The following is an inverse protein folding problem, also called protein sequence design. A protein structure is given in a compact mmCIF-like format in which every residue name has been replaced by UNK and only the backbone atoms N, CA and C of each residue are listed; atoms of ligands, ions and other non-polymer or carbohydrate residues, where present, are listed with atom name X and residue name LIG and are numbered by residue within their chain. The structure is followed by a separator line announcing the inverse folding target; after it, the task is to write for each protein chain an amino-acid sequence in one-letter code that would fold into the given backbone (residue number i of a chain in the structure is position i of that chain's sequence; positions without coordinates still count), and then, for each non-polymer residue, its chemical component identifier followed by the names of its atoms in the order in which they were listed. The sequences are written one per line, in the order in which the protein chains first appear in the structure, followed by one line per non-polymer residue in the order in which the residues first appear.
data_IF_803947427463
#
_entry.id   IF_803947427463
#
_cell.length_a   1.000
_cell.length_b   1.000
_cell.length_c   1.000
_cell.angle_alpha   90.00
_cell.angle_beta   90.00
_cell.angle_gamma   90.00
#
_symmetry.space_group_name_H-M   'P 1'
#
loop_
_entity.id
_entity.type
_entity.pdbx_description
1 polymer ?
#
# COMPACT_ATOMS: atom_id res chain seq x y z
N UNK A 1 -21.40 -4.70 2.95
CA UNK A 1 -20.03 -5.69 3.02
C UNK A 1 -19.39 -4.70 2.93
N UNK A 2 -18.12 -5.07 3.85
CA UNK A 2 -16.78 -4.44 4.16
C UNK A 2 -15.90 -5.13 3.11
N UNK A 3 -14.79 -3.07 2.77
CA UNK A 3 -14.19 -3.97 1.64
C UNK A 3 -13.28 -4.26 2.65
N UNK A 4 -12.76 -5.47 1.83
CA UNK A 4 -11.07 -6.69 2.20
C UNK A 4 -9.85 -5.56 1.51
N UNK A 5 -9.48 -4.97 2.35
CA UNK A 5 -8.46 -4.51 1.85
C UNK A 5 -7.13 -4.64 1.86
N UNK A 6 -6.81 -5.85 2.72
CA UNK A 6 -5.78 -6.71 2.57
C UNK A 6 -6.04 -7.87 1.24
N UNK A 7 -7.04 -8.72 1.54
CA UNK A 7 -7.54 -9.45 0.51
C UNK A 7 -6.95 -9.12 -1.25
N UNK A 8 -7.47 -7.23 -0.86
CA UNK A 8 -7.40 -7.15 -2.27
C UNK A 8 -5.94 -6.60 -2.43
N UNK A 9 -5.05 -5.82 -1.42
CA UNK A 9 -4.02 -5.63 -1.48
C UNK A 9 -2.62 -7.50 -1.58
N UNK A 10 -3.22 -8.40 -1.29
CA UNK A 10 -2.42 -10.01 -1.91
C UNK A 10 -3.19 -10.33 -3.33
N UNK A 11 -4.36 -10.09 -4.09
CA UNK A 11 -4.23 -10.33 -5.05
C UNK A 11 -3.76 -9.11 -5.75
N UNK A 12 -3.58 -8.37 -5.81
CA UNK A 12 -2.93 -6.90 -6.63
C UNK A 12 -1.44 -7.26 -6.62
N UNK A 13 -0.71 -7.46 -5.39
CA UNK A 13 0.55 -7.89 -5.36
C UNK A 13 1.12 -9.22 -6.46
N UNK A 14 0.08 -9.92 -6.41
CA UNK A 14 0.33 -11.40 -7.12
C UNK A 14 0.03 -11.07 -8.72
N UNK A 15 -0.80 -10.02 -9.08
CA UNK A 15 -1.15 -9.82 -10.31
C UNK A 15 0.17 -8.88 -10.69
N UNK A 16 0.64 -8.12 -9.99
CA UNK A 16 1.46 -7.12 -10.45
C UNK A 16 3.04 -7.64 -10.62
N UNK A 17 3.29 -8.35 -9.64
CA UNK A 17 4.38 -9.44 -10.36
C UNK A 17 4.48 -10.01 -11.12
N UNK A 18 2.92 -10.76 -11.12
CA UNK A 18 3.13 -11.26 -12.65
C UNK A 18 2.94 -10.56 -13.78
N UNK A 19 2.78 -9.28 -13.53
CA UNK A 19 2.78 -8.40 -15.12
C UNK A 19 4.35 -8.18 -14.89
N UNK A 20 4.76 -7.73 -14.06
CA UNK A 20 6.28 -7.63 -14.03
C UNK A 20 7.21 -8.56 -14.65
N UNK A 21 7.01 -9.60 -14.39
CA UNK A 21 8.05 -10.83 -15.15
C UNK A 21 7.21 -10.93 -16.38
N UNK A 22 6.18 -10.87 -17.03
CA UNK A 22 5.75 -10.64 -18.32
C UNK A 22 6.15 -9.75 -19.29
N UNK A 23 7.09 -8.56 -18.72
CA UNK A 23 7.59 -7.20 -19.10
C UNK A 23 6.46 -6.31 -19.37
N UNK A 24 4.80 -6.60 -18.90
CA UNK A 24 3.76 -5.97 -19.04
C UNK A 24 3.90 -4.53 -17.59
N UNK A 25 5.03 -3.66 -18.00
CA UNK A 25 5.67 -2.84 -17.35
C UNK A 25 4.72 -1.47 -16.41
N UNK A 26 4.17 -1.18 -17.58
CA UNK A 26 2.98 -0.17 -17.49
C UNK A 26 1.79 -0.82 -16.38
N UNK A 27 1.38 -1.72 -16.48
CA UNK A 27 0.44 -2.29 -15.73
C UNK A 27 0.74 -3.22 -14.12
N UNK A 28 2.22 -3.52 -14.44
CA UNK A 28 2.42 -4.11 -13.26
C UNK A 28 2.47 -2.59 -12.09
N UNK A 29 3.34 -1.63 -12.39
CA UNK A 29 3.29 -0.52 -11.90
C UNK A 29 1.80 0.09 -11.25
N UNK A 30 0.94 0.19 -12.53
CA UNK A 30 -0.70 0.76 -12.22
C UNK A 30 -1.30 -0.25 -10.91
N UNK A 31 -1.11 -1.67 -10.83
CA UNK A 31 -1.51 -2.49 -9.46
C UNK A 31 -0.39 -2.51 -8.65
N UNK A 32 0.93 -2.05 -8.57
CA UNK A 32 1.86 -2.03 -7.35
C UNK A 32 1.27 -0.75 -6.71
N UNK A 33 0.84 0.53 -7.32
CA UNK A 33 0.56 1.57 -6.38
C UNK A 33 -0.76 0.96 -5.82
N UNK A 34 -1.99 0.49 -5.84
CA UNK A 34 -2.82 0.12 -5.47
C UNK A 34 -2.68 -0.85 -4.11
N UNK A 35 -1.24 -2.01 -4.30
CA UNK A 35 -0.89 -2.63 -2.92
C UNK A 35 -0.63 -1.54 -2.27
N UNK A 36 0.35 -0.50 -2.23
CA UNK A 36 0.52 0.42 -1.51
C UNK A 36 -1.09 1.20 -0.90
N UNK A 37 -1.39 1.90 -1.66
CA UNK A 37 -2.68 2.09 -0.98
C UNK A 37 -3.74 1.07 -0.37
N UNK A 38 -4.04 -0.26 -0.94
CA UNK A 38 -4.76 -1.12 0.34
C UNK A 38 -4.21 -1.19 1.54
N UNK A 39 -2.48 -1.34 1.42
CA UNK A 39 -1.91 -1.22 2.50
C UNK A 39 -2.34 0.04 3.68
N UNK A 40 -2.01 0.97 3.13
CA UNK A 40 -2.69 1.81 3.81
C UNK A 40 -3.67 1.96 4.18
N UNK A 41 -4.56 1.74 3.70
CA UNK A 41 -6.01 1.39 4.43
C UNK A 41 -6.36 0.68 5.25
N UNK A 42 -5.65 -1.21 5.10
CA UNK A 42 -5.46 -2.16 5.62
C UNK A 42 -5.01 -1.48 7.41
N UNK A 43 -3.79 -0.99 7.38
CA UNK A 43 -3.33 -0.17 8.58
C UNK A 43 -4.20 0.67 8.90
N UNK A 44 -4.88 1.45 8.84
CA UNK A 44 -5.50 3.02 9.17
C UNK A 44 -6.92 2.16 9.92
N UNK A 45 -7.45 0.86 9.26
CA UNK A 45 -8.27 0.64 9.76
C UNK A 45 -8.54 -0.56 10.53
N UNK A 46 -7.16 -1.15 10.82
CA UNK A 46 -6.58 -1.93 11.85
C UNK A 46 -6.12 -1.15 13.37
N UNK A 47 -6.07 0.42 13.12
CA UNK A 47 -5.85 1.42 13.80
C UNK A 47 -7.14 2.24 14.41
N UNK A 48 -7.79 1.54 13.78
CA UNK A 48 -9.56 2.35 14.42
C UNK A 48 -10.47 2.77 13.07
N UNK A 49 -9.73 3.32 11.96
CA UNK A 49 -10.95 3.73 10.81
C UNK A 49 -11.46 2.82 10.56
N UNK A 50 -12.96 3.14 9.70
CA UNK A 50 -14.51 2.29 9.26
C UNK A 50 -13.82 2.49 8.04
N UNK A 51 -13.80 1.54 6.87
CA UNK A 51 -14.15 1.72 5.44
C UNK A 51 -14.75 2.69 4.84
N UNK A 52 -16.17 3.19 5.20
CA UNK A 52 -16.41 4.25 5.06
C UNK A 52 -15.78 5.88 4.51
N UNK A 53 -15.04 5.83 6.08
CA UNK A 53 -14.37 6.72 6.53
C UNK A 53 -12.98 6.84 5.25
N UNK A 54 -12.77 5.82 5.08
CA UNK A 54 -11.44 5.66 4.08
C UNK A 54 -11.58 5.82 2.64
N UNK A 55 -13.09 5.46 2.43
CA UNK A 55 -14.02 5.76 1.02
C UNK A 55 -13.92 7.11 0.23
N UNK A 56 -14.04 7.75 1.18
CA UNK A 56 -14.80 9.28 1.17
C UNK A 56 -13.32 9.77 1.03
N UNK A 57 -13.54 11.52 0.34
CA UNK A 57 -12.53 12.25 0.54
C UNK A 57 -12.35 12.95 1.72
N UNK A 58 -11.06 13.30 2.06
CA UNK A 58 -9.83 13.57 1.30
C UNK A 58 -8.88 12.00 0.82
N UNK A 59 -9.59 10.94 1.58
CA UNK A 59 -8.57 9.97 1.56
C UNK A 59 -8.79 8.91 -0.04
N UNK A 60 -9.84 8.29 0.01
CA UNK A 60 -10.61 7.54 -1.67
C UNK A 60 -8.77 7.23 -2.24
N UNK A 61 -8.47 7.48 -2.87
CA UNK A 61 -7.21 6.83 -3.93
C UNK A 61 -5.85 7.93 -3.78
N UNK A 62 -5.84 8.93 -2.61
CA UNK A 62 -4.84 9.51 -2.81
C UNK A 62 -3.94 8.90 -1.03
N UNK A 63 -2.61 8.66 -2.26
CA UNK A 63 -1.83 8.03 -1.10
C UNK A 63 -1.33 9.39 -0.02
N UNK A 64 -1.01 10.56 -0.74
CA UNK A 64 -0.57 11.78 0.17
C UNK A 64 -1.23 12.21 1.32
N UNK A 65 -2.92 11.92 1.59
CA UNK A 65 -4.06 12.07 2.60
C UNK A 65 -3.83 10.96 3.65
N UNK A 66 -3.19 9.59 2.76
CA UNK A 66 -3.34 8.41 3.71
C UNK A 66 -2.64 8.14 4.64
N UNK A 67 -1.11 8.76 4.10
CA UNK A 67 0.06 8.43 4.76
C UNK A 67 -0.04 8.72 6.37
N UNK A 68 -0.68 10.46 6.35
CA UNK A 68 -0.67 10.61 8.10
C UNK A 68 -1.41 9.78 8.93
N UNK A 69 -2.59 9.06 8.61
CA UNK A 69 -3.08 7.81 9.24
C UNK A 69 -2.11 6.78 9.70
N UNK A 70 -1.33 6.40 8.81
CA UNK A 70 -0.28 5.62 9.30
C UNK A 70 1.09 5.95 9.71
N UNK A 71 1.41 7.39 10.04
CA UNK A 71 2.26 8.19 10.92
C UNK A 71 2.10 7.41 12.52
N UNK A 72 0.76 7.83 12.53
CA UNK A 72 0.48 7.53 14.21
C UNK A 72 0.66 6.40 14.77
N UNK A 73 1.16 5.14 14.27
CA UNK A 73 1.64 4.34 14.57
C UNK A 73 2.86 4.13 15.43
N UNK A 74 3.63 5.36 15.08
CA UNK A 74 4.98 4.93 16.32
C UNK A 74 4.85 5.88 17.57
N UNK A 75 3.72 6.72 16.99
CA UNK A 75 3.35 8.08 18.27
C UNK A 75 2.20 7.26 19.37
N UNK A 76 1.60 5.95 19.03
CA UNK A 76 0.90 5.89 19.76
C UNK A 76 0.98 4.37 20.60
N UNK A 77 1.61 4.44 21.52
CA UNK A 77 2.69 3.30 22.35
C UNK A 77 1.32 2.31 22.70
N UNK A 78 0.27 3.39 22.72
CA UNK A 78 -0.73 2.21 23.50
C UNK A 78 -1.61 1.99 22.28
N UNK A 79 -1.39 1.75 20.97
CA UNK A 79 -2.41 1.37 19.73
C UNK A 79 -2.33 -0.04 19.92
N UNK A 80 -3.12 -0.66 19.57
CA UNK A 80 -3.45 -2.46 19.42
C UNK A 80 -2.32 -2.61 18.31
N UNK A 81 -2.34 -1.89 17.73
CA UNK A 81 -1.08 -1.92 16.33
C UNK A 81 0.17 -2.12 16.76
N UNK A 82 0.70 -0.83 17.36
CA UNK A 82 2.12 -1.05 17.92
C UNK A 82 2.20 -1.82 18.77
N UNK A 83 1.43 -2.55 19.88
CA UNK A 83 1.25 -3.59 20.59
C UNK A 83 1.33 -5.24 19.96
N UNK A 84 0.56 -5.48 18.75
CA UNK A 84 0.67 -6.41 18.21
C UNK A 84 2.43 -6.36 17.15
N UNK A 85 2.71 -5.51 16.72
CA UNK A 85 4.14 -5.64 15.82
C UNK A 85 5.40 -5.83 16.30
N UNK A 86 4.98 -6.09 18.26
CA UNK A 86 6.43 -5.97 18.96
C UNK A 86 8.00 -5.93 18.33
N UNK A 87 8.09 -4.72 18.13
CA UNK A 87 9.30 -4.68 17.48
C UNK A 87 9.62 -4.30 15.89
N UNK A 88 8.93 -5.02 15.25
CA UNK A 88 8.55 -4.67 13.89
C UNK A 88 7.95 -3.47 13.21
N UNK A 89 8.81 -2.46 12.99
CA UNK A 89 8.85 -0.96 12.74
C UNK A 89 8.15 -0.78 11.62
N UNK A 90 7.01 -0.38 11.27
CA UNK A 90 6.37 0.17 9.91
C UNK A 90 7.07 1.52 9.44
N UNK A 91 8.13 1.30 8.74
CA UNK A 91 8.62 2.37 8.45
C UNK A 91 8.37 3.45 7.36
N UNK A 92 7.36 3.95 7.22
CA UNK A 92 6.46 4.87 6.38
C UNK A 92 7.55 5.56 5.38
N UNK A 93 8.64 6.07 6.00
CA UNK A 93 10.08 6.57 5.18
C UNK A 93 10.51 5.55 3.60
N UNK A 94 10.20 4.57 4.20
CA UNK A 94 10.35 3.55 2.99
C UNK A 94 9.28 3.61 1.64
N UNK A 95 8.32 3.99 2.25
CA UNK A 95 7.24 4.14 0.96
C UNK A 95 7.54 5.87 0.73
N UNK A 96 7.12 6.93 1.86
CA UNK A 96 7.15 7.99 0.84
C UNK A 96 8.34 8.68 0.33
N UNK A 97 9.59 8.11 0.34
CA UNK A 97 10.57 8.62 -0.61
C UNK A 97 10.77 7.62 -1.53
N UNK A 98 9.78 6.86 -1.80
CA UNK A 98 9.64 5.80 -3.17
C UNK A 98 9.25 6.34 -4.58
N UNK A 99 9.98 6.20 -5.83
CA UNK A 99 9.20 6.96 -6.50
C UNK A 99 7.58 6.67 -6.93
N UNK A 100 7.39 5.72 -6.86
CA UNK A 100 6.04 5.36 -6.47
C UNK A 100 5.16 5.68 -6.06
N UNK A 101 5.55 6.45 -4.74
CA UNK A 101 4.81 7.35 -3.59
C UNK A 101 4.68 9.08 -4.64
N UNK A 102 5.92 8.98 -5.41
CA UNK A 102 6.12 10.70 -5.54
C UNK A 102 5.25 10.42 -6.99
N UNK A 103 5.02 9.35 -8.00
CA UNK A 103 4.71 9.79 -9.22
C UNK A 103 3.63 8.92 -9.44
N UNK A 104 2.87 7.74 -9.05
CA UNK A 104 1.41 7.42 -9.22
C UNK A 104 0.73 7.78 -9.01
N UNK A 105 -0.18 7.86 -9.74
CA UNK A 105 -1.99 8.37 -9.68
C UNK A 105 -2.14 7.35 -10.93
N UNK A 106 -3.67 6.67 -9.73
CA UNK A 106 -4.50 5.69 -10.93
C UNK A 106 -4.65 6.56 -11.75
N UNK A 107 -5.09 7.65 -12.24
CA UNK A 107 -6.07 7.81 -13.44
C UNK A 107 -4.91 7.99 -14.56
N UNK A 108 -3.36 7.90 -14.03
CA UNK A 108 -2.25 7.50 -15.13
C UNK A 108 -2.13 6.02 -15.75
N UNK A 109 -3.39 5.35 -15.62
CA UNK A 109 -3.34 4.04 -16.12
C UNK A 109 -4.06 4.37 -17.49
N UNK A 110 -4.38 5.31 -17.57
CA UNK A 110 -4.76 5.94 -19.25
C UNK A 110 -3.84 6.41 -20.57
N UNK A 111 -2.38 6.35 -19.52
CA UNK A 111 -1.17 6.79 -20.20
C UNK A 111 -0.30 5.50 -20.14
N UNK A 112 -0.54 4.58 -21.11
CA UNK A 112 0.37 3.47 -21.54
C UNK A 112 1.67 3.59 -21.41
N UNK A 113 2.75 4.32 -22.02
CA UNK A 113 3.40 4.29 -21.79
C UNK A 113 4.75 5.05 -20.58
N UNK A 114 3.46 5.78 -19.64
CA UNK A 114 4.20 6.84 -18.34
C UNK A 114 5.03 5.81 -17.54
N UNK A 115 5.11 4.41 -17.39
CA UNK A 115 5.65 3.57 -16.69
C UNK A 115 6.18 2.55 -17.45
N UNK A 116 6.32 2.75 -18.86
CA UNK A 116 6.35 1.23 -19.30
C UNK A 116 7.91 1.39 -19.67
N UNK A 117 8.60 1.05 -18.37
CA UNK A 117 10.13 0.69 -18.24
C UNK A 117 10.56 -0.34 -17.22
N UNK A 118 11.52 -1.00 -17.50
CA UNK A 118 11.63 -1.70 -16.09
C UNK A 118 11.89 -1.41 -15.37
N UNK A 119 13.14 -0.56 -15.64
CA UNK A 119 14.12 0.04 -13.65
C UNK A 119 12.30 0.92 -13.03
N UNK A 120 11.66 1.45 -13.82
CA UNK A 120 10.48 2.10 -13.37
C UNK A 120 9.59 1.05 -12.58
N UNK A 121 9.48 -0.22 -12.94
CA UNK A 121 7.97 -1.27 -12.26
C UNK A 121 9.31 -2.13 -11.36
N UNK A 122 10.45 -2.42 -11.37
CA UNK A 122 11.44 -2.48 -10.46
C UNK A 122 11.37 -2.44 -9.13
N UNK A 123 11.51 -0.73 -9.39
CA UNK A 123 11.53 0.13 -8.01
C UNK A 123 9.49 -0.18 -7.38
N UNK A 124 9.16 -0.08 -8.28
CA UNK A 124 7.36 0.13 -7.43
C UNK A 124 6.92 -0.90 -7.16
N UNK A 125 7.81 -2.39 -7.68
CA UNK A 125 7.74 -3.79 -6.92
C UNK A 125 8.24 -3.95 -5.56
N UNK A 126 9.46 -3.39 -5.84
CA UNK A 126 10.18 -2.88 -4.55
C UNK A 126 9.35 -2.50 -3.43
N UNK A 127 8.92 -1.25 -3.58
CA UNK A 127 8.02 -0.54 -2.73
C UNK A 127 6.90 -1.75 -1.89
N UNK A 128 6.04 -2.06 -3.27
CA UNK A 128 4.71 -2.85 -3.03
C UNK A 128 5.41 -4.18 -2.15
N UNK A 129 6.45 -4.73 -2.03
CA UNK A 129 6.50 -5.46 -1.59
C UNK A 129 6.95 -5.21 -0.41
N UNK A 130 7.55 -4.34 -0.04
CA UNK A 130 7.81 -3.43 1.16
C UNK A 130 6.10 -3.13 2.29
N UNK A 131 5.69 -2.75 1.76
CA UNK A 131 4.29 -2.56 2.41
C UNK A 131 3.85 -4.05 2.15
N UNK A 132 3.36 -5.10 1.12
CA UNK A 132 2.95 -5.86 1.57
C UNK A 132 3.82 -7.45 2.23
N UNK A 133 4.92 -7.28 2.72
CA UNK A 133 5.85 -7.89 3.95
C UNK A 133 5.03 -7.20 5.35
N UNK A 134 5.20 -6.29 5.16
CA UNK A 134 4.26 -5.84 6.84
C UNK A 134 3.03 -5.99 6.83
N UNK A 135 2.01 -5.87 6.00
CA UNK A 135 0.44 -6.60 6.05
C UNK A 135 0.93 -8.10 6.42
N UNK A 136 1.78 -8.90 6.15
CA UNK A 136 1.41 -10.01 6.09
C UNK A 136 1.84 -10.54 7.73
N UNK A 137 3.24 -9.48 8.49
CA UNK A 137 3.15 -9.64 9.62
C UNK A 137 1.96 -9.03 10.32
N UNK A 138 1.36 -8.43 9.94
CA UNK A 138 -0.03 -8.22 11.03
C UNK A 138 -0.88 -8.77 10.85
N UNK A 139 -1.26 -9.53 9.70
CA UNK A 139 -2.01 -10.58 9.65
C UNK A 139 -1.70 -11.79 10.68
N UNK A 140 0.00 -12.43 10.51
CA UNK A 140 0.22 -13.49 10.93
C UNK A 140 0.00 -12.92 12.76
N UNK A 141 0.36 -12.01 13.24
CA UNK A 141 -0.11 -11.44 14.61
C UNK A 141 -1.41 -11.18 14.71
N UNK A 142 -2.47 -10.88 14.29
CA UNK A 142 -3.71 -11.38 13.80
C UNK A 142 -4.37 -9.96 14.43
N UNK A 143 -3.46 -8.88 13.63
CA UNK A 143 -3.92 -7.45 13.56
C UNK A 143 -4.71 -7.05 12.49
N UNK A 144 -5.18 -8.10 11.46
CA UNK A 144 -5.93 -7.79 10.30
C UNK A 144 -6.46 -9.27 9.88
#
# INVERSE_FOLDING_TARGET
MANDYFGTAESMQHDSRCLHDNRCWHNACYLAGYVVECGFKTIAEADGMTPQQLMRPPYGHNLTQLTPLTRLVPLVTASRLFTDCRGMLFDSSQITSSLLYSTWDPNDRYQPTLWDDEDTSQQFQETAQYMFSFLQELRLNGSV
#
